data_IF_089646627971
#
_entry.id   IF_089646627971
#
_cell.length_a   1.000
_cell.length_b   1.000
_cell.length_c   1.000
_cell.angle_alpha   90.00
_cell.angle_beta   90.00
_cell.angle_gamma   90.00
#
_symmetry.space_group_name_H-M   'P 1'
#
loop_
_entity.id
_entity.type
_entity.pdbx_description
1 polymer ?
#
# COMPACT_ATOMS: atom_id res chain seq x y z
N UNK A 1 7.17 -18.55 -61.65
CA UNK A 1 7.35 -17.81 -60.92
C UNK A 1 6.34 -17.32 -59.90
N UNK A 2 6.12 -17.41 -58.46
CA UNK A 2 5.36 -17.09 -57.79
C UNK A 2 5.61 -15.35 -57.72
N UNK A 3 4.35 -14.76 -57.40
CA UNK A 3 4.67 -13.64 -56.71
C UNK A 3 4.96 -13.27 -55.34
N UNK A 4 6.46 -12.73 -55.06
CA UNK A 4 6.41 -12.82 -53.59
C UNK A 4 5.61 -12.05 -52.98
N UNK A 5 4.69 -12.03 -52.08
CA UNK A 5 3.41 -11.48 -50.95
C UNK A 5 4.26 -10.13 -50.85
N UNK A 6 3.60 -9.15 -50.82
CA UNK A 6 4.23 -7.84 -49.85
C UNK A 6 4.59 -8.06 -48.64
N UNK A 7 5.28 -7.52 -47.76
CA UNK A 7 5.45 -7.99 -46.31
C UNK A 7 4.26 -7.04 -46.14
N UNK A 8 3.39 -7.43 -45.56
CA UNK A 8 2.63 -7.28 -44.52
C UNK A 8 3.15 -6.48 -43.62
N UNK A 9 2.89 -5.04 -43.13
CA UNK A 9 3.48 -4.40 -41.83
C UNK A 9 3.15 -5.43 -40.83
N UNK A 10 4.29 -5.47 -40.14
CA UNK A 10 4.37 -6.28 -39.14
C UNK A 10 4.54 -5.73 -38.14
N UNK A 11 4.32 -5.65 -36.49
CA UNK A 11 4.41 -4.85 -35.61
C UNK A 11 5.88 -4.90 -35.03
N UNK A 12 6.23 -5.71 -35.12
CA UNK A 12 7.93 -6.38 -34.94
C UNK A 12 9.13 -5.14 -35.43
N UNK A 13 8.22 -4.59 -37.09
CA UNK A 13 9.19 -4.26 -38.40
C UNK A 13 9.24 -2.16 -37.44
N UNK A 14 8.13 -2.19 -36.61
CA UNK A 14 7.83 -0.68 -36.36
C UNK A 14 9.30 -0.29 -35.51
N UNK A 15 9.80 1.06 -35.61
CA UNK A 15 11.07 1.53 -34.56
C UNK A 15 10.40 1.11 -33.25
N UNK A 16 11.63 1.11 -32.46
CA UNK A 16 11.17 0.68 -30.86
C UNK A 16 10.21 1.92 -29.92
N UNK A 17 10.11 3.15 -30.24
CA UNK A 17 9.39 4.39 -29.78
C UNK A 17 8.79 4.06 -29.91
N UNK A 18 7.73 3.83 -31.44
CA UNK A 18 6.62 3.73 -31.72
C UNK A 18 5.81 2.15 -30.66
N UNK A 19 7.08 1.03 -30.88
CA UNK A 19 6.38 -0.30 -30.17
C UNK A 19 5.66 0.18 -28.61
N UNK A 20 7.10 0.77 -28.16
CA UNK A 20 6.68 1.49 -26.45
C UNK A 20 5.39 2.43 -26.34
N UNK A 21 5.11 3.23 -27.24
CA UNK A 21 4.20 4.18 -27.14
C UNK A 21 2.63 2.93 -27.41
N UNK A 22 3.26 2.15 -28.76
CA UNK A 22 1.90 1.60 -28.36
C UNK A 22 1.63 0.60 -26.82
N UNK A 23 3.04 0.10 -26.55
CA UNK A 23 3.03 -0.44 -25.11
C UNK A 23 2.28 0.08 -24.02
N UNK A 24 2.78 1.75 -24.14
CA UNK A 24 1.99 2.38 -23.20
C UNK A 24 0.79 2.32 -23.34
N UNK A 25 -0.31 2.15 -24.56
CA UNK A 25 -1.39 2.48 -24.48
C UNK A 25 -1.96 0.98 -23.95
N UNK A 26 -1.22 -0.06 -24.58
CA UNK A 26 -1.80 -1.42 -24.09
C UNK A 26 -2.05 -1.66 -21.99
N UNK A 27 -1.30 -1.41 -21.81
CA UNK A 27 -0.89 -1.11 -20.26
C UNK A 27 -1.37 -0.10 -19.79
N UNK A 28 -1.93 0.87 -19.97
CA UNK A 28 -2.71 2.00 -19.50
C UNK A 28 -3.55 1.77 -18.50
N UNK A 29 -4.45 1.38 -18.90
CA UNK A 29 -5.62 0.46 -18.37
C UNK A 29 -5.37 -0.70 -17.55
N UNK A 30 -3.90 -1.19 -16.94
CA UNK A 30 -2.95 -1.52 -15.92
C UNK A 30 -3.64 -1.21 -14.75
N UNK A 31 -3.19 0.44 -14.79
CA UNK A 31 -3.48 0.88 -13.04
C UNK A 31 -5.19 1.02 -12.96
N UNK A 32 -6.43 0.59 -13.75
CA UNK A 32 -7.25 1.02 -12.95
C UNK A 32 -7.91 -0.70 -12.47
N UNK A 33 -6.99 -1.38 -12.35
CA UNK A 33 -7.49 -2.67 -11.67
C UNK A 33 -6.15 -3.30 -10.74
N UNK A 34 -6.23 -2.42 -9.36
CA UNK A 34 -5.82 -3.08 -8.58
C UNK A 34 -6.01 -4.17 -7.47
N UNK A 35 -6.64 -5.12 -7.97
CA UNK A 35 -7.18 -5.95 -7.45
C UNK A 35 -7.51 -6.24 -5.97
N UNK A 36 -8.83 -5.07 -5.95
CA UNK A 36 -9.60 -4.61 -5.27
C UNK A 36 -11.01 -4.45 -5.65
N UNK A 37 -11.93 -4.66 -4.66
CA UNK A 37 -13.30 -4.49 -5.36
C UNK A 37 -14.32 -3.81 -4.20
N UNK A 38 -15.38 -3.20 -4.60
CA UNK A 38 -16.34 -2.55 -3.65
C UNK A 38 -17.53 -3.30 -3.52
N UNK A 39 -17.72 -4.27 -2.28
CA UNK A 39 -18.34 -5.10 -1.88
C UNK A 39 -20.38 -3.99 -2.04
N UNK A 40 -20.91 -4.92 -2.88
CA UNK A 40 -21.87 -3.91 -3.40
C UNK A 40 -23.19 -3.25 -2.40
N UNK A 41 -23.33 -4.51 -1.18
CA UNK A 41 -23.93 -3.85 -0.25
C UNK A 41 -23.68 -3.31 0.94
N UNK A 42 -22.03 -2.81 1.06
CA UNK A 42 -21.60 -1.66 1.81
C UNK A 42 -20.92 -0.54 2.13
N UNK A 43 -20.36 -1.13 0.38
CA UNK A 43 -19.26 -0.33 -0.56
C UNK A 43 -18.18 -0.60 0.28
N UNK A 44 -17.84 -1.34 1.28
CA UNK A 44 -16.37 -1.55 1.85
C UNK A 44 -15.75 -2.00 0.46
N UNK A 45 -14.02 -1.77 0.78
CA UNK A 45 -13.58 -2.49 -0.11
C UNK A 45 -13.04 -3.72 0.22
N UNK A 46 -13.13 -4.80 -0.69
CA UNK A 46 -12.43 -6.38 -0.77
C UNK A 46 -11.31 -6.88 -1.17
N UNK A 47 -10.79 -7.94 -0.91
CA UNK A 47 -10.13 -7.97 -2.38
C UNK A 47 -10.69 -9.27 -3.81
N UNK A 48 -10.37 -8.81 -4.06
CA UNK A 48 -10.73 -9.88 -5.84
C UNK A 48 -9.94 -11.15 -5.63
N UNK A 49 -10.80 -12.02 -4.63
CA UNK A 49 -10.01 -13.27 -5.25
C UNK A 49 -9.87 -14.04 -6.43
N UNK A 50 -10.70 -13.79 -7.44
CA UNK A 50 -10.78 -13.72 -8.89
C UNK A 50 -9.54 -12.97 -9.88
N UNK A 51 -8.53 -11.84 -8.75
CA UNK A 51 -7.93 -10.97 -9.59
C UNK A 51 -6.50 -12.07 -10.27
N UNK A 52 -6.57 -12.06 -11.36
CA UNK A 52 -5.35 -12.49 -11.58
C UNK A 52 -4.38 -11.29 -12.74
N UNK A 53 -2.59 -11.05 -11.99
CA UNK A 53 -2.13 -10.28 -12.78
C UNK A 53 -2.09 -11.03 -14.70
N UNK A 54 -1.93 -11.97 -14.59
CA UNK A 54 -1.05 -12.62 -15.87
C UNK A 54 -2.20 -12.49 -17.01
N UNK A 55 -3.39 -11.67 -16.82
CA UNK A 55 -4.55 -11.44 -17.77
C UNK A 55 -3.26 -9.98 -18.49
N UNK A 56 -3.09 -8.91 -17.15
CA UNK A 56 -2.54 -7.62 -17.85
C UNK A 56 -1.07 -8.03 -18.12
N UNK A 57 -0.34 -8.76 -17.97
CA UNK A 57 0.82 -9.12 -18.65
C UNK A 57 1.12 -10.17 -19.43
N UNK A 58 -0.53 -10.39 -20.30
CA UNK A 58 -0.21 -11.90 -21.12
C UNK A 58 0.80 -10.46 -22.82
N UNK A 59 0.33 -9.51 -22.94
CA UNK A 59 1.26 -9.49 -23.89
C UNK A 59 2.71 -9.36 -24.03
N UNK A 60 3.16 -9.57 -22.47
CA UNK A 60 4.52 -9.86 -22.47
C UNK A 60 5.39 -11.24 -22.93
N UNK A 61 3.64 -12.09 -23.33
CA UNK A 61 4.03 -13.68 -23.58
C UNK A 61 4.00 -13.64 -24.68
N UNK A 62 3.89 -12.53 -25.67
CA UNK A 62 3.62 -12.92 -27.23
C UNK A 62 4.94 -13.16 -28.12
N UNK A 63 6.10 -12.25 -27.53
CA UNK A 63 7.30 -12.66 -28.23
C UNK A 63 8.39 -11.70 -27.18
N UNK A 64 9.80 -12.60 -27.68
CA UNK A 64 11.00 -11.62 -26.82
C UNK A 64 10.90 -10.50 -27.41
N UNK A 65 10.85 -9.91 -28.46
CA UNK A 65 11.02 -8.20 -28.20
C UNK A 65 9.80 -7.66 -27.61
N UNK A 66 8.38 -7.70 -27.45
CA UNK A 66 7.44 -7.48 -26.55
C UNK A 66 8.01 -7.92 -25.48
N UNK A 67 8.14 -8.47 -24.81
CA UNK A 67 9.40 -9.14 -23.45
C UNK A 67 9.96 -8.13 -23.48
N UNK A 68 11.38 -7.74 -24.20
CA UNK A 68 11.81 -7.17 -23.84
C UNK A 68 11.67 -5.56 -23.68
N UNK A 69 11.08 -5.04 -24.65
CA UNK A 69 10.66 -3.59 -24.73
C UNK A 69 9.45 -2.86 -23.55
N UNK A 70 8.46 -4.03 -23.23
CA UNK A 70 7.68 -4.08 -22.45
C UNK A 70 7.53 -4.26 -20.64
N UNK A 71 8.32 -5.24 -20.19
CA UNK A 71 8.77 -5.40 -19.31
C UNK A 71 9.20 -4.58 -17.93
N UNK A 72 9.40 -3.63 -18.31
CA UNK A 72 9.87 -2.36 -17.08
C UNK A 72 8.60 -1.46 -17.07
N UNK A 73 7.62 -1.05 -18.04
CA UNK A 73 6.70 -0.73 -18.42
C UNK A 73 5.44 -1.14 -17.68
N UNK A 74 5.16 -2.56 -18.13
CA UNK A 74 4.04 -3.54 -17.67
C UNK A 74 4.27 -3.51 -15.97
N UNK A 75 5.42 -3.60 -15.16
CA UNK A 75 6.00 -3.71 -13.91
C UNK A 75 5.42 -2.35 -13.09
N UNK A 76 5.77 -1.34 -13.81
CA UNK A 76 5.03 0.30 -13.42
C UNK A 76 3.83 0.39 -13.34
N UNK A 77 3.02 -0.29 -14.31
CA UNK A 77 1.78 -0.73 -14.54
C UNK A 77 0.63 -1.02 -13.85
N UNK A 78 1.39 -2.09 -13.19
CA UNK A 78 0.90 -3.44 -12.56
C UNK A 78 1.10 -3.55 -11.06
N UNK A 79 -0.54 -3.32 -10.66
CA UNK A 79 -0.48 -3.78 -9.00
C UNK A 79 -0.07 -5.22 -8.75
N UNK A 80 0.80 -5.84 -8.02
CA UNK A 80 0.85 -6.68 -7.78
C UNK A 80 0.37 -7.20 -6.28
N UNK A 81 -0.69 -8.66 -6.60
CA UNK A 81 -1.60 -8.60 -5.27
C UNK A 81 -1.19 -10.50 -5.35
N UNK A 82 -0.35 -10.59 -3.55
CA UNK A 82 -0.81 -11.62 -2.87
C UNK A 82 -1.87 -11.77 -2.01
N UNK A 83 -3.03 -12.69 -2.55
CA UNK A 83 -4.37 -12.82 -2.48
C UNK A 83 -4.56 -13.66 -1.47
N UNK A 84 -3.12 -14.61 -1.18
CA UNK A 84 -3.39 -15.37 0.05
C UNK A 84 -1.79 -14.89 1.34
N UNK A 85 -2.37 -16.09 1.88
CA UNK A 85 -1.20 -15.66 3.31
C UNK A 85 0.21 -16.13 2.59
N UNK A 86 -0.14 -17.44 1.79
CA UNK A 86 1.01 -18.37 1.49
C UNK A 86 1.66 -17.45 0.69
N UNK A 87 1.08 -16.82 -0.32
CA UNK A 87 2.00 -15.63 -1.41
C UNK A 87 2.55 -14.57 -0.86
N UNK A 88 2.07 -13.90 0.46
CA UNK A 88 2.25 -13.02 1.04
C UNK A 88 3.59 -13.22 1.66
N UNK A 89 3.59 -14.57 2.46
CA UNK A 89 5.13 -14.87 3.20
C UNK A 89 6.34 -14.80 2.10
N UNK A 90 6.18 -15.06 0.86
CA UNK A 90 7.19 -15.47 -0.04
C UNK A 90 7.71 -14.04 -0.89
N UNK A 91 6.79 -12.99 -0.69
CA UNK A 91 6.76 -11.92 -1.28
C UNK A 91 8.70 -11.61 -0.80
N UNK A 92 9.80 -11.71 -0.19
CA UNK A 92 10.82 -11.14 -0.45
C UNK A 92 11.89 -12.22 -1.70
N UNK A 93 11.15 -13.03 -1.60
CA UNK A 93 11.86 -14.08 -1.97
C UNK A 93 11.49 -14.15 -3.33
N UNK A 94 10.01 -13.64 -3.93
CA UNK A 94 9.88 -13.71 -4.92
C UNK A 94 10.42 -12.15 -5.69
N UNK A 95 11.00 -10.96 -4.74
CA UNK A 95 11.65 -9.80 -5.23
C UNK A 95 13.09 -10.35 -5.26
N UNK A 96 13.95 -11.17 -4.54
CA UNK A 96 14.56 -11.54 -4.81
C UNK A 96 15.48 -12.01 -6.23
N UNK A 97 14.68 -12.64 -6.63
CA UNK A 97 14.79 -13.50 -8.08
C UNK A 97 14.80 -12.66 -9.62
N UNK A 98 13.82 -10.89 -9.17
CA UNK A 98 13.70 -9.84 -10.30
C UNK A 98 15.50 -9.25 -10.40
N UNK A 99 15.52 -8.61 -11.33
CA UNK A 99 16.75 -7.63 -11.79
C UNK A 99 16.23 -6.23 -11.16
N UNK A 100 17.58 -6.00 -10.55
CA UNK A 100 17.18 -4.52 -9.95
C UNK A 100 16.51 -3.79 -10.64
N UNK A 101 16.57 -3.37 -11.76
CA UNK A 101 15.78 -2.67 -12.69
C UNK A 101 13.92 -3.06 -12.78
N UNK A 102 13.56 -4.35 -12.49
CA UNK A 102 12.05 -4.66 -12.68
C UNK A 102 11.58 -4.13 -11.04
N UNK A 103 12.73 -4.56 -10.18
CA UNK A 103 11.71 -4.24 -8.58
C UNK A 103 11.83 -2.70 -8.33
N UNK A 104 13.07 -1.85 -9.38
CA UNK A 104 12.57 -0.25 -9.06
C UNK A 104 11.32 0.30 -9.92
N UNK A 105 10.93 -0.43 -10.79
CA UNK A 105 9.60 -0.63 -11.43
C UNK A 105 8.83 -0.61 -10.97
N UNK A 106 8.46 -1.54 -9.87
CA UNK A 106 7.64 -1.96 -9.18
C UNK A 106 6.74 -0.40 -8.70
N UNK A 107 5.25 -0.26 -9.02
CA UNK A 107 4.46 0.46 -7.88
C UNK A 107 4.40 0.56 -7.47
N UNK A 108 3.52 -0.53 -7.49
CA UNK A 108 2.22 -0.97 -6.56
C UNK A 108 2.10 -2.66 -6.29
N UNK A 109 1.78 -2.89 -4.65
CA UNK A 109 2.03 -4.07 -4.45
C UNK A 109 0.95 -4.28 -3.10
N UNK A 110 0.36 -5.15 -3.30
CA UNK A 110 -0.88 -5.41 -2.57
C UNK A 110 -1.01 -6.91 -1.90
N UNK A 111 -1.17 -6.90 -0.17
CA UNK A 111 -1.10 -8.23 0.35
C UNK A 111 -1.89 -8.46 1.21
N UNK A 112 -2.59 -9.65 1.32
CA UNK A 112 -3.29 -10.17 2.62
C UNK A 112 -2.02 -10.42 3.56
N UNK A 113 -2.75 -10.27 4.94
CA UNK A 113 -1.91 -9.72 6.02
C UNK A 113 -2.27 -10.99 7.43
N UNK A 114 -1.86 -11.30 8.42
CA UNK A 114 -2.44 -11.41 9.41
C UNK A 114 -1.37 -11.53 10.72
N UNK A 115 -1.81 -11.91 11.89
CA UNK A 115 -0.87 -11.41 12.87
C UNK A 115 0.89 -11.84 12.60
N UNK A 116 0.86 -13.35 11.87
CA UNK A 116 2.23 -13.50 11.23
C UNK A 116 2.97 -12.29 10.65
N UNK A 117 2.49 -11.70 9.60
CA UNK A 117 2.51 -10.82 8.70
C UNK A 117 2.83 -9.42 9.69
N UNK A 118 2.30 -9.03 10.31
CA UNK A 118 2.20 -7.82 11.33
C UNK A 118 3.32 -8.46 12.19
N UNK A 119 3.50 -8.93 12.56
CA UNK A 119 5.11 -9.23 13.42
C UNK A 119 6.27 -9.40 12.56
N UNK A 120 6.10 -9.21 11.58
CA UNK A 120 7.24 -9.34 10.29
C UNK A 120 8.02 -7.79 10.06
N UNK A 121 6.73 -7.11 9.97
CA UNK A 121 6.91 -5.93 9.57
C UNK A 121 7.55 -4.84 10.04
N UNK A 122 8.11 -5.13 11.52
CA UNK A 122 9.33 -4.63 12.09
C UNK A 122 10.76 -5.09 11.37
N UNK A 123 10.64 -6.07 10.88
CA UNK A 123 11.87 -6.70 10.25
C UNK A 123 12.26 -5.93 9.07
N UNK A 124 11.11 -4.83 8.64
CA UNK A 124 11.60 -4.65 7.34
C UNK A 124 13.22 -3.69 7.35
N UNK A 125 12.96 -2.65 8.50
CA UNK A 125 13.74 -2.00 9.04
C UNK A 125 13.75 -0.28 8.31
N UNK A 126 14.55 0.34 7.54
CA UNK A 126 14.07 1.71 6.23
C UNK A 126 13.03 1.35 5.22
N UNK A 127 13.29 0.42 4.82
CA UNK A 127 12.30 -0.34 3.48
C UNK A 127 11.53 -1.31 3.28
N UNK A 128 10.57 -1.14 2.64
CA UNK A 128 9.44 -2.28 2.26
C UNK A 128 9.83 -3.48 2.20
N UNK A 129 9.95 -4.55 3.14
CA UNK A 129 10.37 -5.77 2.88
C UNK A 129 12.09 -5.91 2.86
N UNK A 130 12.49 -4.89 3.56
CA UNK A 130 13.87 -4.85 3.46
C UNK A 130 14.55 -4.46 1.90
N UNK A 131 13.81 -4.39 1.31
CA UNK A 131 14.52 -3.82 -0.11
C UNK A 131 14.33 -2.65 -0.47
N UNK A 132 15.63 -1.92 -0.65
CA UNK A 132 16.21 -0.36 -1.04
C UNK A 132 15.60 -0.31 -2.21
N UNK A 133 15.49 -1.07 -3.07
CA UNK A 133 15.29 -0.89 -5.20
C UNK A 133 13.75 -0.72 -4.77
N UNK A 134 12.73 -0.72 -3.94
CA UNK A 134 11.35 -0.43 -3.93
C UNK A 134 11.20 1.10 -3.57
N UNK A 135 10.48 1.43 -4.61
CA UNK A 135 10.17 2.64 -5.03
C UNK A 135 8.47 2.91 -4.82
N UNK A 136 7.80 2.19 -4.26
CA UNK A 136 6.22 2.30 -3.93
C UNK A 136 5.45 3.42 -4.16
N UNK A 137 4.61 3.39 -5.20
CA UNK A 137 3.61 4.73 -5.12
C UNK A 137 2.61 4.01 -4.33
N UNK A 138 2.18 2.63 -3.92
CA UNK A 138 1.15 2.64 -3.09
C UNK A 138 1.37 1.05 -2.36
N UNK A 139 1.64 0.59 -0.93
CA UNK A 139 1.54 -0.18 -0.92
C UNK A 139 0.21 -0.99 -0.07
N UNK A 140 -0.88 -1.98 -0.24
CA UNK A 140 -1.69 -1.73 0.47
C UNK A 140 -1.73 -3.24 1.39
N UNK A 141 -1.79 -3.11 2.73
CA UNK A 141 -2.03 -4.24 3.80
C UNK A 141 -3.47 -4.89 3.60
N UNK A 142 -4.26 -5.24 3.27
CA UNK A 142 -5.27 -6.00 2.99
C UNK A 142 -5.35 -7.39 4.59
N UNK A 143 -6.45 -6.84 5.59
CA UNK A 143 -6.29 -7.98 6.45
C UNK A 143 -7.25 -8.94 6.29
N UNK A 144 -6.78 -10.27 6.42
CA UNK A 144 -6.99 -11.56 5.84
C UNK A 144 -8.57 -11.92 7.01
N UNK A 145 -9.41 -12.09 5.59
CA UNK A 145 -10.88 -12.62 6.19
C UNK A 145 -10.98 -13.75 6.77
N UNK A 146 -11.06 -13.97 7.76
CA UNK A 146 -10.96 -15.02 8.69
C UNK A 146 -12.21 -15.24 10.01
N UNK A 147 -12.78 -16.34 10.06
CA UNK A 147 -13.23 -16.46 11.67
C UNK A 147 -12.84 -16.32 12.86
N UNK A 148 -11.66 -15.43 12.94
CA UNK A 148 -10.35 -15.42 13.81
C UNK A 148 -10.32 -13.69 14.17
N UNK A 149 -10.38 -13.40 15.22
CA UNK A 149 -10.49 -12.04 15.31
C UNK A 149 -8.66 -11.11 15.42
N UNK A 150 -8.46 -10.44 14.91
CA UNK A 150 -7.65 -9.67 14.63
C UNK A 150 -7.43 -8.64 15.93
N UNK A 151 -6.17 -8.98 16.52
CA UNK A 151 -5.72 -7.92 17.85
C UNK A 151 -4.79 -7.08 17.34
N UNK A 152 -5.12 -6.16 16.32
CA UNK A 152 -3.79 -5.10 15.91
C UNK A 152 -3.58 -4.39 16.74
N UNK A 153 -3.55 -3.90 18.20
CA UNK A 153 -3.15 -3.36 19.07
C UNK A 153 -2.07 -4.16 19.34
N UNK A 154 -1.74 -5.49 19.15
CA UNK A 154 -0.38 -5.88 19.67
C UNK A 154 0.73 -5.43 19.11
N UNK A 155 0.53 -5.04 17.87
CA UNK A 155 1.66 -4.44 16.74
C UNK A 155 2.05 -3.12 16.61
N UNK A 156 0.67 -2.26 17.11
CA UNK A 156 0.54 -0.77 16.91
C UNK A 156 2.09 -0.07 17.25
N UNK A 157 2.98 -0.42 18.27
CA UNK A 157 4.20 0.07 18.11
C UNK A 157 4.93 -0.46 17.50
N UNK A 158 5.03 -1.77 17.34
CA UNK A 158 5.64 -2.13 15.76
C UNK A 158 6.20 -1.09 14.53
N UNK A 159 4.51 -1.43 14.35
CA UNK A 159 4.38 -0.42 13.14
C UNK A 159 4.56 0.78 13.25
N UNK A 160 3.96 1.44 14.39
CA UNK A 160 4.07 3.18 14.69
C UNK A 160 6.21 2.97 14.80
N UNK A 161 6.86 2.88 15.05
CA UNK A 161 8.68 2.26 14.97
C UNK A 161 9.02 2.47 13.57
N UNK A 162 8.55 1.27 13.14
CA UNK A 162 8.66 1.16 11.22
C UNK A 162 8.12 2.14 10.67
N UNK A 163 7.19 2.76 10.95
CA UNK A 163 6.76 3.92 10.31
C UNK A 163 7.60 5.31 10.13
N UNK A 164 8.08 5.58 11.41
CA UNK A 164 9.15 6.47 11.62
C UNK A 164 10.69 6.52 10.94
N UNK A 165 10.72 5.06 10.15
CA UNK A 165 11.90 5.22 9.66
C UNK A 165 11.70 4.54 8.40
N UNK A 166 10.40 4.22 7.71
CA UNK A 166 9.94 3.67 6.12
C UNK A 166 10.46 4.89 5.58
N UNK A 167 10.91 4.17 4.26
CA UNK A 167 11.39 4.95 3.38
C UNK A 167 10.56 4.36 1.87
N UNK A 168 10.85 4.87 0.94
CA UNK A 168 10.43 4.12 -0.85
C UNK A 168 9.17 3.93 -0.77
N UNK A 169 8.09 4.69 0.13
CA UNK A 169 7.20 4.31 -0.26
C UNK A 169 6.21 5.80 0.79
N UNK A 170 5.42 5.94 -0.69
CA UNK A 170 4.55 7.02 -0.99
C UNK A 170 3.30 7.43 -0.40
N UNK A 171 2.66 5.88 -0.78
CA UNK A 171 1.31 5.70 0.10
C UNK A 171 1.35 4.20 0.90
N UNK A 172 0.47 3.79 2.25
CA UNK A 172 0.71 3.21 2.68
C UNK A 172 -0.85 2.83 2.87
N UNK A 173 -1.45 1.87 2.85
CA UNK A 173 -3.24 1.63 3.00
C UNK A 173 -3.24 0.52 3.70
N UNK A 174 -3.95 0.67 4.49
CA UNK A 174 -4.70 -0.80 5.44
C UNK A 174 -6.19 -1.12 5.27
N UNK A 175 -6.38 -2.05 4.45
CA UNK A 175 -8.27 -2.19 4.41
C UNK A 175 -8.36 -3.40 4.95
N UNK A 176 -9.78 -3.12 6.00
CA UNK A 176 -10.11 -4.05 6.89
C UNK A 176 -10.73 -5.45 6.01
N UNK A 177 -11.11 -5.00 4.46
CA UNK A 177 -11.41 -6.57 3.95
C UNK A 177 -12.29 -7.69 4.53
N UNK A 178 -13.62 -6.80 5.42
CA UNK A 178 -14.66 -7.48 6.40
C UNK A 178 -14.03 -8.49 7.40
N UNK A 179 -12.74 -8.01 7.79
CA UNK A 179 -12.50 -8.99 8.98
C UNK A 179 -12.42 -8.61 10.63
N UNK A 180 -12.84 -9.64 11.17
CA UNK A 180 -13.32 -9.23 12.67
C UNK A 180 -11.77 -8.59 13.22
N UNK A 181 -12.05 -7.11 13.56
CA UNK A 181 -10.80 -6.59 14.24
C UNK A 181 -11.75 -6.07 15.68
N UNK A 182 -10.67 -6.68 17.28
CA UNK A 182 -11.30 -6.28 18.41
C UNK A 182 -11.09 -4.58 18.31
N UNK A 183 -11.95 -4.27 19.22
CA UNK A 183 -12.05 -2.79 19.67
C UNK A 183 -12.23 -1.95 18.39
N UNK A 184 -12.69 -2.05 17.15
CA UNK A 184 -12.56 -1.58 15.66
C UNK A 184 -11.35 -0.99 14.91
N UNK A 185 -11.88 -1.39 13.60
CA UNK A 185 -10.57 -0.72 12.77
C UNK A 185 -10.12 0.96 12.57
N UNK A 186 -11.56 1.42 12.95
CA UNK A 186 -10.95 2.93 13.49
C UNK A 186 -10.26 3.05 14.75
N UNK A 187 -10.35 2.78 15.67
CA UNK A 187 -9.66 2.45 16.88
C UNK A 187 -8.73 2.53 17.15
N UNK A 188 -8.40 1.30 16.44
CA UNK A 188 -7.07 0.90 16.12
C UNK A 188 -5.88 1.97 15.45
N UNK A 189 -6.57 2.61 14.00
CA UNK A 189 -5.67 3.74 13.20
C UNK A 189 -5.65 5.18 14.26
N UNK A 190 -6.86 5.10 14.86
CA UNK A 190 -6.54 6.18 15.89
C UNK A 190 -5.68 6.38 16.52
N UNK A 191 -5.42 5.26 17.35
CA UNK A 191 -4.38 4.96 18.42
C UNK A 191 -2.62 4.58 17.74
N UNK A 192 -2.66 4.21 16.76
CA UNK A 192 -1.92 3.96 15.76
C UNK A 192 -1.02 5.62 15.64
N UNK A 193 -1.96 6.33 15.28
CA UNK A 193 -1.72 8.13 14.74
C UNK A 193 -1.32 8.25 15.97
N UNK A 194 -1.91 8.48 17.30
CA UNK A 194 -1.41 8.85 18.67
C UNK A 194 -0.28 8.46 18.88
N UNK A 195 0.12 7.13 18.53
CA UNK A 195 1.51 6.50 18.33
C UNK A 195 3.32 7.22 18.10
N UNK A 196 2.68 7.70 16.70
CA UNK A 196 3.45 8.09 15.14
C UNK A 196 3.60 9.66 16.26
N UNK A 197 2.74 10.36 16.74
CA UNK A 197 2.85 11.44 16.71
C UNK A 197 3.74 11.32 18.14
N UNK A 198 3.33 11.09 19.19
CA UNK A 198 4.33 10.75 20.21
C UNK A 198 5.82 10.30 20.42
N UNK A 199 5.96 9.04 19.13
CA UNK A 199 7.04 9.14 18.57
C UNK A 199 8.42 10.06 17.96
N UNK A 200 7.65 10.84 16.82
CA UNK A 200 8.23 11.98 16.58
C UNK A 200 8.56 13.09 17.51
N UNK A 201 7.70 13.68 18.18
CA UNK A 201 7.85 14.18 19.77
C UNK A 201 9.27 14.15 20.43
N UNK A 202 8.58 12.53 21.05
CA UNK A 202 10.06 11.98 21.66
C UNK A 202 11.47 12.20 20.55
N UNK A 203 11.22 11.54 19.47
CA UNK A 203 12.23 11.24 18.68
C UNK A 203 13.12 12.94 18.42
N UNK A 204 12.52 13.96 18.37
CA UNK A 204 12.85 15.04 18.53
C UNK A 204 13.51 16.17 19.75
N UNK A 205 12.58 15.74 20.86
CA UNK A 205 12.56 16.55 22.05
C UNK A 205 13.50 15.98 23.18
N UNK A 206 13.15 14.74 23.44
CA UNK A 206 13.46 13.49 24.22
C UNK A 206 14.92 12.84 24.29
N UNK A 207 15.61 12.97 22.85
CA UNK A 207 16.94 12.33 22.62
C UNK A 207 17.81 13.28 22.34
N UNK A 208 19.07 12.90 22.61
CA UNK A 208 20.21 13.16 21.79
C UNK A 208 21.48 12.14 21.36
N UNK A 209 21.72 12.32 19.81
CA UNK A 209 21.14 13.69 18.86
C UNK A 209 19.67 13.15 18.59
N UNK A 210 18.76 14.38 18.36
CA UNK A 210 17.59 13.84 17.36
C UNK A 210 17.17 12.89 16.91
N UNK A 211 16.56 12.37 16.78
CA UNK A 211 16.03 11.17 15.58
C UNK A 211 14.66 11.65 15.17
N UNK A 212 15.30 11.70 13.73
CA UNK A 212 13.58 12.54 13.02
C UNK A 212 13.34 11.73 12.49
N UNK A 213 11.92 11.64 12.64
CA UNK A 213 10.81 10.62 11.10
C UNK A 213 11.68 10.99 9.41
N UNK A 214 11.71 9.85 9.05
CA UNK A 214 12.50 9.56 7.66
C UNK A 214 11.31 10.30 6.28
N UNK A 215 9.93 10.22 7.18
CA UNK A 215 8.60 10.24 6.25
C UNK A 215 7.63 10.90 7.40
N UNK A 216 7.15 12.46 7.19
CA UNK A 216 5.90 12.60 7.65
C UNK A 216 4.53 12.10 7.04
N UNK A 217 3.81 11.66 7.52
CA UNK A 217 2.40 10.69 7.02
C UNK A 217 1.52 11.62 7.76
N UNK A 218 0.87 12.08 6.68
CA UNK A 218 -0.79 13.16 6.25
C UNK A 218 -1.66 11.29 6.45
N UNK A 219 -2.60 11.11 7.22
CA UNK A 219 -3.59 10.15 7.20
C UNK A 219 -5.24 11.04 6.93
N UNK A 220 -5.61 9.44 6.55
CA UNK A 220 -7.26 9.78 6.04
C UNK A 220 -8.12 8.47 6.29
N UNK A 221 -8.96 8.69 6.79
CA UNK A 221 -9.67 7.28 7.27
C UNK A 221 -11.32 7.25 6.09
N UNK A 222 -11.73 6.46 5.59
CA UNK A 222 -13.15 6.03 4.77
C UNK A 222 -13.71 5.22 5.54
N UNK A 223 -14.83 5.63 5.82
CA UNK A 223 -15.88 4.83 6.88
C UNK A 223 -16.32 3.93 5.97
N UNK A 224 -16.70 4.17 4.83
CA UNK A 224 -17.38 2.96 3.74
C UNK A 224 -16.57 2.05 3.02
N UNK A 225 -15.29 3.26 2.66
CA UNK A 225 -14.46 1.69 2.16
C UNK A 225 -13.77 0.73 3.27
N UNK A 226 -13.87 0.98 4.46
CA UNK A 226 -13.17 0.66 5.59
C UNK A 226 -11.71 0.21 5.49
N UNK A 227 -11.12 1.60 4.86
CA UNK A 227 -9.79 2.32 4.87
C UNK A 227 -8.90 2.92 5.47
N UNK A 228 -7.62 2.79 5.74
CA UNK A 228 -6.92 3.85 6.30
C UNK A 228 -5.85 4.10 5.37
N UNK A 229 -5.56 5.40 5.13
CA UNK A 229 -4.46 5.98 4.27
C UNK A 229 -3.53 6.56 4.76
N UNK A 230 -2.13 6.13 4.42
CA UNK A 230 -1.09 7.33 5.28
C UNK A 230 -0.24 7.50 3.68
N UNK A 231 -0.14 8.82 3.68
CA UNK A 231 0.33 9.81 2.84
C UNK A 231 1.55 10.24 3.22
N UNK A 232 2.85 9.69 2.32
CA UNK A 232 3.84 10.45 2.71
C UNK A 232 4.29 11.77 2.25
N UNK A 233 4.40 12.32 3.21
CA UNK A 233 5.09 14.28 2.93
C UNK A 233 6.86 14.36 3.36
N UNK A 234 7.53 15.30 2.98
CA UNK A 234 9.06 15.40 3.37
C UNK A 234 8.84 15.51 4.82
N UNK A 235 9.84 15.00 5.37
CA UNK A 235 10.12 15.33 7.16
C UNK A 235 9.77 16.83 7.46
N UNK A 236 9.65 16.80 8.53
CA UNK A 236 9.38 18.30 9.17
C UNK A 236 11.04 18.23 9.88
N UNK A 237 11.17 20.14 9.38
CA UNK A 237 12.74 20.54 10.24
C UNK A 237 12.80 20.33 11.69
N UNK A 238 13.61 20.49 12.19
CA UNK A 238 13.76 20.39 13.59
C UNK A 238 13.40 21.79 13.75
N UNK A 239 12.39 22.54 14.55
CA UNK A 239 12.27 23.96 15.24
C UNK A 239 12.12 23.29 16.99
N UNK A 240 11.53 25.00 17.15
CA UNK A 240 11.50 24.73 19.11
C UNK A 240 10.27 23.65 18.97
N UNK A 241 10.21 23.53 20.26
CA UNK A 241 8.48 22.31 21.00
C UNK A 241 7.78 23.56 20.46
N UNK A 242 7.64 24.75 21.16
CA UNK A 242 6.41 25.60 21.11
C UNK A 242 5.97 25.66 19.40
N UNK A 243 6.74 26.23 18.66
CA UNK A 243 6.38 26.43 17.14
C UNK A 243 6.06 24.80 16.62
N UNK A 244 7.02 23.55 16.99
CA UNK A 244 6.56 22.19 16.30
C UNK A 244 4.99 22.02 17.25
N UNK A 245 4.28 22.47 18.31
CA UNK A 245 3.18 21.57 18.84
C UNK A 245 1.93 22.33 18.11
N UNK A 246 2.45 24.09 17.57
CA UNK A 246 1.69 24.70 16.64
C UNK A 246 1.57 23.82 15.33
N UNK A 247 2.37 23.58 14.67
CA UNK A 247 2.55 22.77 13.59
C UNK A 247 1.41 20.79 13.73
N UNK A 248 1.57 20.89 14.47
CA UNK A 248 1.33 19.22 15.09
C UNK A 248 -0.49 19.44 15.75
N UNK A 249 -1.15 20.49 16.09
CA UNK A 249 -2.15 21.07 16.57
C UNK A 249 -3.49 20.40 15.69
N UNK A 250 -3.12 20.93 14.48
CA UNK A 250 -4.24 20.41 13.71
C UNK A 250 -4.73 19.20 13.47
N UNK A 251 -3.51 18.60 13.35
CA UNK A 251 -4.09 16.87 13.46
C UNK A 251 -4.40 16.08 14.57
N UNK A 252 -3.83 16.64 15.86
CA UNK A 252 -3.92 16.09 17.21
C UNK A 252 -5.72 16.39 17.80
N UNK A 253 -6.59 17.63 16.68
CA UNK A 253 -7.90 18.27 16.76
C UNK A 253 -8.46 17.52 15.60
N UNK A 254 -8.16 17.00 14.61
CA UNK A 254 -8.35 15.87 13.82
C UNK A 254 -8.27 14.61 14.13
N UNK A 255 -7.30 14.19 15.25
CA UNK A 255 -7.57 12.64 15.79
C UNK A 255 -8.50 12.75 17.20
N UNK A 256 -8.49 13.48 17.60
CA UNK A 256 -9.83 13.69 18.69
C UNK A 256 -10.79 14.31 18.05
N UNK A 257 -11.35 15.15 17.14
CA UNK A 257 -12.70 14.74 16.41
C UNK A 257 -13.11 13.32 15.68
N UNK A 258 -12.21 12.63 15.54
CA UNK A 258 -12.02 11.23 14.76
C UNK A 258 -12.49 10.31 16.10
N UNK A 259 -11.58 10.49 17.34
CA UNK A 259 -12.24 9.92 18.65
C UNK A 259 -13.02 9.98 18.98
N UNK A 260 -13.73 11.42 19.19
CA UNK A 260 -15.01 11.50 19.57
C UNK A 260 -16.38 11.42 19.00
N UNK A 261 -16.16 11.06 17.39
CA UNK A 261 -16.96 10.33 16.80
C UNK A 261 -16.80 9.21 16.70
N UNK A 262 -16.61 8.14 17.79
CA UNK A 262 -16.32 7.03 17.38
C UNK A 262 -17.11 6.58 18.61
N UNK A 263 -16.66 7.12 19.96
CA UNK A 263 -18.12 7.45 21.57
C UNK A 263 -19.10 7.87 21.19
N UNK A 264 -19.31 8.85 20.12
CA UNK A 264 -20.92 9.01 19.83
C UNK A 264 -21.64 8.09 18.79
N UNK A 265 -21.40 7.23 18.57
CA UNK A 265 -21.83 6.14 17.91
C UNK A 265 -22.79 5.21 18.87
N UNK A 266 -23.89 5.56 18.51
CA UNK A 266 -24.97 5.08 19.80
C UNK A 266 -24.94 3.69 19.85
N UNK A 267 -24.84 2.81 20.60
CA UNK A 267 -25.30 1.58 21.19
C UNK A 267 -25.63 0.90 19.53
N UNK A 268 -25.25 -0.56 19.66
CA UNK A 268 -25.49 -1.18 17.93
C UNK A 268 -26.85 -2.08 18.66
N UNK A 269 -27.30 -1.84 19.93
CA UNK A 269 -28.14 -2.47 20.47
C UNK A 269 -29.75 -1.16 20.49
N UNK A 270 -29.32 -0.21 20.01
CA UNK A 270 -30.08 0.69 19.85
C UNK A 270 -30.68 0.59 19.00
N UNK A 271 -30.54 -0.40 18.00
CA UNK A 271 -30.64 -0.75 16.61
C UNK A 271 -31.81 -1.65 16.53
N UNK A 272 -31.97 -2.63 17.33
CA UNK A 272 -32.67 -3.95 17.75
C UNK A 272 -34.13 -3.73 18.20
N UNK A 273 -34.05 -2.43 18.46
CA UNK A 273 -35.38 -2.37 19.33
C UNK A 273 -36.80 -1.51 18.72
N UNK A 274 -36.31 -1.34 17.26
CA UNK A 274 -37.56 -0.55 16.73
C UNK A 274 -38.47 -2.23 15.74
#
# INVERSE_FOLDING_TARGET
MAPTRPDLPNLLALPAEIRIHILEYVFADNTMNNGLKTYNATGEIIVDERYRVVALLQPLSTCRQLHADGTLLAFNRTTFVANSLFVANIIPERLSMLHEKQIESIRSISFVADARHFRKLVDWGEHAFGVPALKLDALTIVLHRSSFWHYLFDFTTGIARLLHHLKGVRRLVFIRNRALVKGSFKAWCNRLIGLMMKFDHQGRYDKTPADLESVWWTWSFDDIAQSFCLEAKPTKEMVDEETYMLQILPLMEALRDSIESEEWNPDPRSRNGA
#
